data_IF_641876425503
#
_entry.id   IF_641876425503
#
_cell.length_a   1.000
_cell.length_b   1.000
_cell.length_c   1.000
_cell.angle_alpha   90.00
_cell.angle_beta   90.00
_cell.angle_gamma   90.00
#
_symmetry.space_group_name_H-M   'P 1'
#
loop_
_entity.id
_entity.type
_entity.pdbx_description
1 polymer ?
#
# COMPACT_ATOMS: atom_id res chain seq x y z
N UNK A 1 -13.53 -27.22 -9.58
CA UNK A 1 -13.06 -25.81 -9.73
C UNK A 1 -12.43 -25.09 -8.89
N UNK A 2 -11.72 -24.52 -10.23
CA UNK A 2 -10.61 -23.71 -8.70
C UNK A 2 -11.32 -22.43 -8.36
N UNK A 3 -10.65 -21.63 -6.90
CA UNK A 3 -11.48 -20.19 -6.84
C UNK A 3 -11.14 -19.32 -7.84
N UNK A 4 -10.00 -19.28 -8.43
CA UNK A 4 -9.61 -18.56 -9.96
C UNK A 4 -10.95 -18.67 -10.75
N UNK A 5 -10.88 -19.48 -11.42
CA UNK A 5 -11.69 -19.86 -12.26
C UNK A 5 -13.48 -19.41 -11.95
N UNK A 6 -13.59 -19.65 -10.96
CA UNK A 6 -15.12 -18.36 -10.61
C UNK A 6 -15.12 -17.40 -10.50
N UNK A 7 -13.46 -16.57 -10.27
CA UNK A 7 -13.31 -15.53 -10.43
C UNK A 7 -13.39 -14.74 -12.02
N UNK A 8 -12.87 -15.65 -12.41
CA UNK A 8 -12.64 -15.39 -13.95
C UNK A 8 -13.97 -15.20 -14.51
N UNK A 9 -14.86 -16.58 -14.56
CA UNK A 9 -16.14 -16.48 -15.07
C UNK A 9 -17.44 -15.25 -14.59
N UNK A 10 -17.09 -15.50 -13.68
CA UNK A 10 -17.65 -13.57 -12.59
C UNK A 10 -17.27 -12.88 -13.53
N UNK A 11 -16.10 -12.73 -13.58
CA UNK A 11 -15.46 -10.78 -13.82
C UNK A 11 -15.90 -10.82 -15.60
N UNK A 12 -15.61 -12.12 -16.19
CA UNK A 12 -16.23 -12.34 -17.95
C UNK A 12 -17.68 -11.77 -18.19
N UNK A 13 -18.16 -12.32 -17.11
CA UNK A 13 -20.25 -12.21 -17.37
C UNK A 13 -20.64 -10.52 -17.16
N UNK A 14 -19.98 -10.02 -16.48
CA UNK A 14 -20.70 -8.66 -16.02
C UNK A 14 -19.48 -7.91 -17.17
N UNK A 15 -18.09 -8.08 -17.74
CA UNK A 15 -17.62 -7.10 -18.81
C UNK A 15 -18.52 -7.69 -19.98
N UNK A 16 -18.53 -8.79 -20.97
CA UNK A 16 -19.83 -8.93 -21.69
C UNK A 16 -20.69 -8.38 -22.14
N UNK A 17 -21.38 -8.31 -20.83
CA UNK A 17 -22.79 -7.31 -20.57
C UNK A 17 -22.31 -5.93 -20.75
N UNK A 18 -21.35 -5.18 -20.79
CA UNK A 18 -20.75 -3.63 -21.02
C UNK A 18 -19.84 -3.36 -21.66
N UNK A 19 -19.73 -3.72 -23.46
CA UNK A 19 -19.05 -3.06 -24.06
C UNK A 19 -18.90 -1.55 -24.04
N UNK A 20 -19.66 -0.81 -23.78
CA UNK A 20 -19.52 0.34 -24.30
C UNK A 20 -18.62 0.95 -22.94
N UNK A 21 -18.58 0.75 -21.59
CA UNK A 21 -17.65 0.63 -20.91
C UNK A 21 -16.01 0.15 -21.56
N UNK A 22 -16.06 -0.95 -21.89
CA UNK A 22 -14.71 -1.27 -22.19
C UNK A 22 -14.46 -0.96 -23.51
N UNK A 23 -14.95 -0.29 -24.71
CA UNK A 23 -14.97 0.58 -25.77
C UNK A 23 -14.54 -0.93 -26.38
N UNK A 24 -15.47 -2.17 -26.47
CA UNK A 24 -15.16 -3.13 -27.49
C UNK A 24 -16.15 -2.94 -28.50
N UNK A 25 -15.46 -3.19 -29.60
CA UNK A 25 -16.54 -3.39 -31.53
C UNK A 25 -17.59 -3.86 -31.65
N UNK A 26 -17.91 -5.20 -30.62
CA UNK A 26 -19.20 -5.10 -30.47
C UNK A 26 -19.18 -6.92 -31.37
N UNK A 27 -18.10 -7.70 -31.51
CA UNK A 27 -18.19 -8.63 -32.06
C UNK A 27 -17.21 -9.54 -31.43
N UNK A 28 -17.54 -10.14 -30.87
CA UNK A 28 -17.56 -11.31 -29.54
C UNK A 28 -15.69 -11.97 -29.29
N UNK A 29 -15.55 -12.20 -31.11
CA UNK A 29 -14.81 -13.05 -31.47
C UNK A 29 -13.39 -12.11 -31.71
N UNK A 30 -13.64 -10.74 -32.22
CA UNK A 30 -12.36 -9.54 -32.11
C UNK A 30 -12.00 -9.21 -30.45
N UNK A 31 -13.68 -9.21 -29.73
CA UNK A 31 -13.38 -8.72 -28.50
C UNK A 31 -12.85 -9.35 -27.10
N UNK A 32 -12.09 -11.09 -27.97
CA UNK A 32 -11.97 -11.74 -26.89
C UNK A 32 -10.76 -11.21 -26.35
N UNK A 33 -9.54 -11.00 -27.06
CA UNK A 33 -8.48 -10.53 -26.42
C UNK A 33 -8.24 -9.69 -25.59
N UNK A 34 -9.25 -8.57 -25.45
CA UNK A 34 -9.72 -7.22 -24.94
C UNK A 34 -10.65 -7.69 -23.67
N UNK A 35 -11.38 -8.69 -23.91
CA UNK A 35 -12.28 -8.99 -22.72
C UNK A 35 -11.42 -10.36 -21.76
N UNK A 36 -10.10 -10.77 -22.26
CA UNK A 36 -9.03 -11.38 -21.57
C UNK A 36 -8.45 -10.68 -20.80
N UNK A 37 -8.05 -9.68 -21.27
CA UNK A 37 -7.12 -8.35 -21.01
C UNK A 37 -7.85 -7.90 -19.51
N UNK A 38 -9.28 -7.28 -20.01
CA UNK A 38 -9.75 -7.05 -18.26
C UNK A 38 -10.13 -7.42 -17.50
N UNK A 39 -10.30 -8.77 -17.69
CA UNK A 39 -10.59 -9.59 -16.64
C UNK A 39 -9.16 -9.87 -15.90
N UNK A 40 -8.13 -10.18 -16.87
CA UNK A 40 -6.88 -10.19 -16.17
C UNK A 40 -6.58 -9.13 -15.46
N UNK A 41 -6.48 -8.14 -15.34
CA UNK A 41 -6.68 -6.93 -14.46
C UNK A 41 -7.51 -7.07 -13.40
N UNK A 42 -8.42 -7.04 -13.70
CA UNK A 42 -9.33 -7.60 -12.65
C UNK A 42 -8.78 -8.17 -11.45
N UNK A 43 -8.07 -9.73 -12.19
CA UNK A 43 -7.88 -10.68 -11.26
C UNK A 43 -6.30 -10.27 -10.50
N UNK A 44 -5.61 -9.41 -11.42
CA UNK A 44 -4.11 -8.76 -11.05
C UNK A 44 -4.45 -8.01 -9.56
N UNK A 45 -5.46 -7.13 -9.77
CA UNK A 45 -5.58 -6.44 -8.39
C UNK A 45 -6.24 -6.83 -7.37
N UNK A 46 -6.80 -8.51 -7.27
CA UNK A 46 -6.81 -9.36 -6.28
C UNK A 46 -5.74 -9.25 -6.06
N UNK A 47 -5.00 -10.14 -7.14
CA UNK A 47 -3.19 -10.28 -6.48
C UNK A 47 -2.58 -9.36 -5.84
N UNK A 48 -2.74 -8.52 -6.69
CA UNK A 48 -1.84 -7.62 -5.48
C UNK A 48 -2.54 -6.56 -3.99
N UNK A 49 -3.93 -6.95 -4.23
CA UNK A 49 -4.54 -7.19 -2.87
C UNK A 49 -3.94 -8.59 -1.47
N UNK A 50 -3.83 -9.52 -2.00
CA UNK A 50 -3.01 -10.21 -1.70
C UNK A 50 -1.62 -10.16 -1.28
N UNK A 51 -0.85 -9.56 -2.21
CA UNK A 51 0.63 -9.45 -1.89
C UNK A 51 0.90 -7.87 -1.17
N UNK A 52 0.11 -7.00 -1.40
CA UNK A 52 0.03 -5.90 -0.25
C UNK A 52 -0.69 -6.02 1.03
N UNK A 53 -1.54 -6.67 1.23
CA UNK A 53 -2.26 -6.97 2.74
C UNK A 53 -0.94 -7.64 3.43
N UNK A 54 -0.70 -8.64 2.85
CA UNK A 54 0.33 -9.49 3.90
C UNK A 54 1.89 -9.15 3.62
N UNK A 55 2.14 -8.02 2.81
CA UNK A 55 3.58 -6.80 3.37
C UNK A 55 3.23 -6.20 3.77
N UNK A 56 2.22 -4.93 3.95
CA UNK A 56 1.78 -4.22 4.56
C UNK A 56 1.52 -4.47 6.10
N UNK A 57 1.02 -5.67 6.31
CA UNK A 57 0.46 -6.54 7.20
C UNK A 57 1.89 -6.53 8.12
N UNK A 58 2.50 -7.47 7.71
CA UNK A 58 4.22 -7.64 8.28
C UNK A 58 4.97 -6.30 8.97
N UNK A 59 4.38 -5.35 7.69
CA UNK A 59 5.78 -3.89 7.88
C UNK A 59 5.04 -3.24 8.63
N UNK A 60 3.71 -2.66 9.27
CA UNK A 60 2.86 -2.51 9.92
C UNK A 60 3.56 -2.91 11.95
N UNK A 61 3.18 -4.57 11.67
CA UNK A 61 3.32 -4.70 12.99
C UNK A 61 4.86 -4.66 13.48
N UNK A 62 6.31 -4.92 12.79
CA UNK A 62 7.58 -4.81 12.52
C UNK A 62 8.03 -3.39 13.02
N UNK A 63 7.40 -2.20 12.33
CA UNK A 63 7.72 -1.02 13.00
C UNK A 63 7.07 -0.58 13.95
N UNK A 64 5.51 -0.73 14.05
CA UNK A 64 5.09 -0.74 15.18
C UNK A 64 6.17 -1.19 16.16
N UNK A 65 6.13 -3.02 16.53
CA UNK A 65 7.17 -2.86 17.72
C UNK A 65 8.66 -2.14 17.39
N UNK A 66 9.15 -1.90 16.43
CA UNK A 66 10.41 -1.16 16.69
C UNK A 66 9.97 0.03 17.38
N UNK A 67 9.09 1.10 17.19
CA UNK A 67 8.46 2.45 17.34
C UNK A 67 8.45 2.19 19.01
N UNK A 68 7.61 1.22 19.33
CA UNK A 68 6.91 1.00 20.95
C UNK A 68 8.63 1.08 21.84
N UNK A 69 9.66 0.51 21.28
CA UNK A 69 10.61 0.22 22.01
C UNK A 69 11.89 1.18 21.73
N UNK A 70 11.80 2.36 21.20
CA UNK A 70 12.60 3.47 21.05
C UNK A 70 12.16 4.28 22.50
N UNK A 71 13.55 4.88 22.90
CA UNK A 71 13.63 5.86 23.75
C UNK A 71 13.02 7.41 23.58
N UNK A 72 11.93 7.52 23.13
CA UNK A 72 11.20 8.59 22.09
C UNK A 72 9.82 8.95 23.18
N UNK A 73 9.50 10.27 23.22
CA UNK A 73 8.25 10.85 23.99
C UNK A 73 6.91 9.96 23.45
N UNK A 74 6.70 9.29 24.63
CA UNK A 74 4.87 8.59 24.07
C UNK A 74 4.13 9.03 23.25
N UNK A 75 4.20 10.77 23.02
CA UNK A 75 3.55 11.62 22.19
C UNK A 75 3.69 11.14 20.48
N UNK A 76 5.31 10.80 20.36
CA UNK A 76 5.60 10.43 19.17
C UNK A 76 5.43 9.57 18.68
N UNK A 77 5.75 8.56 19.93
CA UNK A 77 5.25 6.66 19.50
C UNK A 77 3.69 6.82 18.85
N UNK A 78 2.73 7.50 19.59
CA UNK A 78 1.39 7.19 19.42
C UNK A 78 1.32 7.67 17.77
N UNK A 79 1.80 8.93 17.32
CA UNK A 79 1.61 9.61 16.06
C UNK A 79 2.08 8.40 15.20
N UNK A 80 3.61 8.26 15.54
CA UNK A 80 4.16 7.29 14.49
C UNK A 80 3.20 6.04 14.01
N UNK A 81 2.89 5.73 15.19
CA UNK A 81 1.91 4.29 15.17
C UNK A 81 0.78 4.16 14.11
N UNK A 82 0.13 5.41 14.68
CA UNK A 82 -0.92 6.05 14.12
C UNK A 82 -0.63 6.21 12.40
N UNK A 83 0.34 6.42 11.84
CA UNK A 83 0.53 6.64 10.80
C UNK A 83 1.07 5.50 10.02
N UNK A 84 1.46 4.79 11.03
CA UNK A 84 2.15 3.55 9.91
C UNK A 84 0.78 3.03 10.13
N UNK A 85 0.25 2.75 10.87
CA UNK A 85 -1.54 1.79 10.90
C UNK A 85 -2.26 1.98 9.67
N UNK A 86 -2.28 3.54 9.50
CA UNK A 86 -3.58 3.62 8.71
C UNK A 86 -2.80 3.42 7.05
N UNK A 87 -1.72 2.86 7.13
CA UNK A 87 -1.48 1.82 5.91
C UNK A 87 -1.92 0.44 5.36
N UNK A 88 -3.02 0.67 6.70
CA UNK A 88 -3.80 -1.24 6.84
C UNK A 88 -4.74 -0.32 5.40
N UNK A 89 -5.28 0.84 5.63
CA UNK A 89 -6.82 1.38 4.40
C UNK A 89 -5.94 1.30 2.75
N UNK A 90 -4.82 1.14 2.61
CA UNK A 90 -3.92 0.64 1.44
C UNK A 90 -4.42 -0.70 0.67
N UNK A 91 -4.24 -1.86 0.96
CA UNK A 91 -4.89 -3.03 0.24
C UNK A 91 -6.98 -2.99 0.29
N UNK A 92 -7.27 -2.31 1.03
CA UNK A 92 -8.63 -2.30 0.37
C UNK A 92 -8.51 -1.56 -1.13
N UNK A 93 -7.89 -0.56 -1.72
CA UNK A 93 -8.38 0.31 -2.67
C UNK A 93 -7.96 -1.23 -3.85
N UNK A 94 -7.20 -2.06 -3.73
CA UNK A 94 -7.14 -2.94 -4.57
C UNK A 94 -8.24 -4.20 -4.87
N UNK A 95 -9.45 -4.29 -3.60
CA UNK A 95 -10.42 -5.18 -3.51
C UNK A 95 -11.14 -4.06 -4.11
N UNK A 96 -11.16 -2.93 -4.07
CA UNK A 96 -12.39 -2.03 -4.71
C UNK A 96 -11.69 -1.97 -6.70
N UNK A 97 -10.57 -1.94 -7.19
CA UNK A 97 -10.28 -2.15 -8.27
C UNK A 97 -10.73 -3.49 -8.54
N UNK A 98 -10.28 -4.54 -7.54
CA UNK A 98 -10.07 -6.34 -8.31
C UNK A 98 -12.43 -6.22 -8.66
N UNK A 99 -13.09 -5.41 -7.53
CA UNK A 99 -13.94 -6.03 -8.13
C UNK A 99 -15.25 -4.73 -8.70
N UNK A 100 -14.37 -3.27 -8.96
CA UNK A 100 -15.11 -2.29 -9.94
C UNK A 100 -14.27 -2.53 -11.58
N UNK A 101 -13.64 -2.78 -11.50
CA UNK A 101 -12.94 -3.13 -12.89
C UNK A 101 -14.18 -3.35 -14.41
N UNK A 102 -14.48 -4.62 -13.60
CA UNK A 102 -15.59 -4.84 -14.84
C UNK A 102 -16.80 -4.60 -14.60
N UNK A 103 -17.03 -3.45 -13.92
CA UNK A 103 -18.09 -2.63 -14.35
C UNK A 103 -18.15 -1.28 -14.82
N UNK A 104 -17.12 -0.39 -13.88
CA UNK A 104 -16.82 1.06 -14.60
C UNK A 104 -15.18 0.88 -15.41
N UNK A 105 -14.37 -0.06 -15.53
CA UNK A 105 -13.12 -0.38 -16.56
C UNK A 105 -11.87 0.40 -15.71
N UNK A 106 -10.90 -0.02 -15.89
CA UNK A 106 -9.63 0.32 -15.42
C UNK A 106 -9.25 2.56 -15.50
N UNK A 107 -9.79 3.37 -16.46
CA UNK A 107 -9.60 4.45 -16.42
C UNK A 107 -10.25 5.10 -15.85
N UNK A 108 -11.65 4.84 -15.46
CA UNK A 108 -12.25 5.40 -14.66
C UNK A 108 -12.45 5.46 -13.11
N UNK A 109 -11.63 4.17 -12.99
CA UNK A 109 -11.77 3.82 -11.09
C UNK A 109 -10.21 4.25 -10.92
N UNK A 110 -8.88 4.07 -12.24
CA UNK A 110 -7.61 4.56 -11.29
C UNK A 110 -7.49 5.78 -10.88
N UNK A 111 -7.80 7.25 -10.77
CA UNK A 111 -7.86 8.21 -10.20
C UNK A 111 -8.90 8.44 -9.07
N UNK A 112 -9.89 8.06 -9.01
CA UNK A 112 -10.56 7.78 -7.58
C UNK A 112 -9.78 7.11 -6.82
N UNK A 113 -9.70 5.77 -7.03
CA UNK A 113 -9.04 5.00 -5.92
C UNK A 113 -7.40 5.77 -5.48
N UNK A 114 -6.71 5.80 -6.24
CA UNK A 114 -5.29 6.51 -6.35
C UNK A 114 -5.31 7.56 -5.03
N UNK A 115 -6.78 8.62 -5.83
CA UNK A 115 -6.48 9.71 -4.77
C UNK A 115 -6.92 9.01 -3.48
N UNK A 116 -8.03 8.61 -3.48
CA UNK A 116 -8.63 8.23 -2.15
C UNK A 116 -8.24 7.08 -1.51
N UNK A 117 -7.59 6.92 -1.68
CA UNK A 117 -7.39 5.27 -0.83
C UNK A 117 -5.63 5.17 -1.26
N UNK A 118 -4.73 5.09 -2.11
CA UNK A 118 -3.11 4.72 -2.33
C UNK A 118 -2.48 5.56 -1.87
N UNK A 119 -2.36 7.11 -2.51
CA UNK A 119 -1.81 8.01 -2.04
C UNK A 119 -1.94 8.50 -0.43
N UNK A 120 -3.21 8.98 0.16
CA UNK A 120 -3.55 9.16 1.41
C UNK A 120 -2.51 8.03 2.29
N UNK A 121 -3.42 7.17 2.50
CA UNK A 121 -3.03 5.28 3.29
C UNK A 121 -1.63 5.16 2.71
N UNK A 122 -0.88 5.03 1.70
CA UNK A 122 0.14 4.49 1.33
C UNK A 122 1.52 6.05 1.64
N UNK A 123 0.86 6.86 1.86
CA UNK A 123 1.64 8.34 1.79
C UNK A 123 2.11 7.94 3.76
N UNK A 124 1.06 7.93 4.21
CA UNK A 124 0.68 8.12 5.80
C UNK A 124 1.94 6.69 6.40
N UNK A 125 1.87 5.73 5.43
CA UNK A 125 2.80 4.43 6.23
C UNK A 125 4.02 5.06 5.40
N UNK A 126 4.16 5.14 4.72
CA UNK A 126 5.53 5.64 3.90
C UNK A 126 6.14 6.98 4.76
N UNK A 127 5.66 8.06 5.52
CA UNK A 127 5.93 9.24 6.37
C UNK A 127 6.35 8.35 7.60
N UNK A 128 4.67 7.78 8.34
CA UNK A 128 5.35 6.87 9.41
C UNK A 128 6.83 5.81 9.65
N UNK A 129 7.17 5.37 8.60
CA UNK A 129 7.75 4.54 8.77
C UNK A 129 9.50 5.66 8.41
N UNK A 130 9.85 6.18 7.59
CA UNK A 130 10.70 7.45 7.35
C UNK A 130 10.96 7.98 8.62
N UNK A 131 9.84 9.12 9.04
CA UNK A 131 9.57 9.27 10.03
C UNK A 131 10.12 8.60 11.25
N UNK A 132 9.89 7.28 11.58
CA UNK A 132 10.39 6.76 12.85
C UNK A 132 12.37 6.63 12.27
N UNK A 133 12.59 6.34 11.31
CA UNK A 133 14.26 6.20 10.77
C UNK A 133 14.94 7.41 11.40
N UNK A 134 14.43 9.07 11.03
CA UNK A 134 14.84 10.21 10.87
C UNK A 134 14.57 10.48 12.06
N UNK A 135 13.77 10.66 13.23
CA UNK A 135 13.44 10.55 14.33
C UNK A 135 15.08 9.73 15.15
N UNK A 136 14.82 8.76 15.03
CA UNK A 136 15.48 7.57 15.68
C UNK A 136 17.31 7.73 15.18
N UNK A 137 17.52 7.96 13.96
CA UNK A 137 19.34 9.00 13.56
C UNK A 137 18.72 10.04 14.18
N UNK A 138 18.48 10.94 14.38
CA UNK A 138 18.73 12.44 15.15
C UNK A 138 18.87 12.23 16.66
N UNK A 139 17.85 11.44 17.16
CA UNK A 139 18.16 10.76 18.71
C UNK A 139 19.86 9.73 18.98
N UNK A 140 20.21 9.22 18.19
CA UNK A 140 21.34 8.96 18.12
C UNK A 140 22.45 9.84 18.26
N UNK A 141 22.21 11.03 17.14
CA UNK A 141 23.49 12.15 16.98
C UNK A 141 23.25 13.39 18.31
N UNK A 142 22.21 13.40 18.95
CA UNK A 142 22.06 14.01 20.12
C UNK A 142 22.46 13.05 21.23
N UNK A 143 22.72 11.57 21.13
CA UNK A 143 23.10 11.01 22.73
C UNK A 143 24.67 10.35 22.20
N UNK A 144 25.22 10.91 20.91
CA UNK A 144 26.67 10.39 21.59
C UNK A 144 27.26 11.95 21.84
N UNK A 145 27.82 11.85 23.08
CA UNK A 145 28.54 12.56 23.92
C UNK A 145 30.00 12.41 23.04
N UNK A 146 30.30 13.55 22.21
CA UNK A 146 31.59 14.11 21.76
C UNK A 146 32.80 13.53 22.97
N UNK A 147 32.94 12.39 23.79
CA UNK A 147 34.11 12.47 24.36
C UNK A 147 35.40 12.75 23.61
N UNK A 148 35.87 13.87 22.84
CA UNK A 148 37.34 14.14 22.82
C UNK A 148 37.43 15.57 23.10
N UNK A 149 37.90 15.66 24.35
CA UNK A 149 38.93 16.87 24.84
C UNK A 149 38.96 16.79 26.05
N UNK A 150 40.40 17.03 26.49
CA UNK A 150 41.63 17.35 27.78
C UNK A 150 41.92 16.32 28.20
N UNK A 151 42.41 15.38 28.11
CA UNK A 151 43.73 14.60 28.57
C UNK A 151 45.36 15.74 28.30
N UNK A 152 45.35 16.68 28.42
CA UNK A 152 46.50 17.46 28.84
C UNK A 152 46.07 19.22 29.40
N UNK A 153 46.23 18.49 30.54
CA UNK A 153 47.08 19.76 31.75
C UNK A 153 46.15 19.21 33.10
N UNK A 154 47.69 19.05 33.75
CA UNK A 154 47.75 18.80 34.68
C UNK A 154 48.95 17.84 35.44
N UNK A 155 49.94 18.49 34.94
CA UNK A 155 50.99 18.41 35.43
C UNK A 155 51.34 19.63 35.85
N UNK A 156 51.30 19.42 37.55
CA UNK A 156 51.61 20.72 38.62
C UNK A 156 51.64 20.42 40.22
#
# INVERSE_FOLDING_TARGET
MRFQDVLYDVARSAIVQRPEVHGFGGVEVIDQGRIAEVVEQSNNALRMLHVHGLGLGMLILLVSIAIVNLPLPERLKRVLCVLVSLGALYPPGWLLLGMMIPYWGVKALRGPVEFGLFAPFGGAAIVGIWGTLIVYLIALFRGVPTEVKGHERERS
#
